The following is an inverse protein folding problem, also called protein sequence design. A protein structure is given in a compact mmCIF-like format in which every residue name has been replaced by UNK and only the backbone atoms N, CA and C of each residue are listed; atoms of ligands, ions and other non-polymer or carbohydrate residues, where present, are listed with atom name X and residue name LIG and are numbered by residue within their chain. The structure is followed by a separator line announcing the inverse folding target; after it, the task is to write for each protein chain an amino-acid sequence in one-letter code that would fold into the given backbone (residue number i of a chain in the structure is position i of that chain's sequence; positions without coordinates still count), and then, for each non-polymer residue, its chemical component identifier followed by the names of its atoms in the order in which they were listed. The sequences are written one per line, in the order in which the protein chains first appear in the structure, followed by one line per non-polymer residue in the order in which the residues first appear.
data_IF_643800075354
#
_entry.id   IF_643800075354
#
_cell.length_a   1.000
_cell.length_b   1.000
_cell.length_c   1.000
_cell.angle_alpha   90.00
_cell.angle_beta   90.00
_cell.angle_gamma   90.00
#
_symmetry.space_group_name_H-M   'P 1'
#
loop_
_entity.id
_entity.type
_entity.pdbx_description
1 polymer ?
#
# COMPACT_ATOMS: atom_id res chain seq x y z
N UNK A 1 5.91 12.99 -13.69
CA UNK A 1 5.09 12.02 -14.06
C UNK A 1 4.05 12.21 -13.32
N UNK A 2 2.79 11.82 -13.60
CA UNK A 2 1.64 11.73 -13.26
C UNK A 2 0.72 10.64 -13.02
N UNK A 3 0.52 9.33 -12.08
CA UNK A 3 -0.13 8.44 -12.23
C UNK A 3 -0.80 8.00 -10.68
N UNK A 4 -2.58 7.91 -11.53
CA UNK A 4 -3.47 7.86 -10.70
C UNK A 4 -3.33 8.74 -9.58
N UNK A 5 -3.66 9.91 -9.91
CA UNK A 5 -3.01 11.53 -9.25
C UNK A 5 -1.91 11.43 -7.49
N UNK A 6 -0.69 9.89 -7.95
CA UNK A 6 0.35 9.72 -7.82
C UNK A 6 1.30 11.04 -8.45
N UNK A 7 1.78 11.95 -7.76
CA UNK A 7 2.93 12.64 -8.49
C UNK A 7 4.70 11.89 -8.58
N UNK A 8 5.07 11.19 -9.42
CA UNK A 8 6.30 10.44 -9.30
C UNK A 8 7.39 11.42 -8.85
N UNK A 9 8.21 11.23 -8.13
CA UNK A 9 9.83 11.90 -8.16
C UNK A 9 10.44 12.08 -9.26
N UNK A 10 10.51 12.99 -9.82
CA UNK A 10 11.43 13.16 -11.40
C UNK A 10 12.54 12.78 -11.21
N UNK A 11 13.64 13.07 -10.39
CA UNK A 11 14.69 12.81 -9.66
C UNK A 11 15.75 11.52 -9.59
N UNK A 12 13.91 10.73 -9.63
CA UNK A 12 14.63 9.51 -8.88
C UNK A 12 14.54 7.87 -10.18
N UNK A 13 15.15 7.40 -9.86
CA UNK A 13 15.05 6.12 -10.84
C UNK A 13 13.22 5.45 -11.12
N UNK A 14 13.42 5.24 -12.56
CA UNK A 14 11.43 4.64 -12.41
C UNK A 14 11.58 3.42 -11.49
N UNK A 15 12.70 2.89 -11.32
CA UNK A 15 12.43 1.29 -10.45
C UNK A 15 12.23 2.35 -8.63
N UNK A 16 12.47 3.33 -8.55
CA UNK A 16 12.72 3.63 -7.19
C UNK A 16 10.98 4.33 -7.14
N UNK A 17 11.13 5.23 -8.04
CA UNK A 17 9.63 6.00 -8.92
C UNK A 17 8.58 5.34 -8.06
N UNK A 18 8.06 4.06 -9.31
CA UNK A 18 6.82 3.47 -9.21
C UNK A 18 6.91 2.95 -7.59
N UNK A 19 7.83 2.71 -6.39
CA UNK A 19 7.52 2.85 -5.33
C UNK A 19 6.88 3.34 -4.50
N UNK A 20 6.49 4.89 -4.65
CA UNK A 20 5.99 5.72 -4.62
C UNK A 20 4.33 5.51 -4.19
N UNK A 21 3.71 4.56 -5.60
CA UNK A 21 2.35 4.04 -5.70
C UNK A 21 2.27 3.24 -4.76
N UNK A 22 0.74 3.82 -3.87
CA UNK A 22 0.25 3.16 -2.80
C UNK A 22 0.27 1.29 -3.64
N UNK A 23 0.76 0.41 -2.96
CA UNK A 23 0.62 -0.75 -3.71
C UNK A 23 1.97 -1.60 -4.21
N UNK A 24 2.75 -0.45 -4.95
CA UNK A 24 3.77 -0.82 -5.98
C UNK A 24 5.05 -0.96 -4.86
N UNK A 25 5.64 -2.11 -4.46
CA UNK A 25 6.94 -2.22 -3.58
C UNK A 25 8.02 -2.40 -4.68
N UNK A 26 9.21 -2.60 -4.40
CA UNK A 26 10.31 -2.72 -5.14
C UNK A 26 9.85 -4.23 -6.22
N UNK A 27 9.61 -5.34 -5.18
CA UNK A 27 9.52 -6.46 -6.35
C UNK A 27 8.67 -6.19 -7.24
N UNK A 28 6.95 -5.53 -7.11
CA UNK A 28 6.31 -5.65 -8.46
C UNK A 28 6.64 -4.46 -9.24
N UNK A 29 7.49 -3.41 -8.41
CA UNK A 29 7.98 -2.49 -9.46
C UNK A 29 9.11 -3.19 -10.42
N UNK A 30 10.16 -3.92 -9.79
CA UNK A 30 10.50 -4.60 -11.11
C UNK A 30 10.11 -5.65 -11.78
N UNK A 31 8.75 -6.05 -11.35
CA UNK A 31 8.30 -7.32 -12.11
C UNK A 31 7.79 -6.84 -13.19
N UNK A 32 6.86 -5.33 -13.10
CA UNK A 32 6.37 -4.13 -13.83
C UNK A 32 7.55 -3.75 -15.03
N UNK A 33 9.03 -3.57 -14.75
CA UNK A 33 9.52 -3.04 -15.93
C UNK A 33 10.16 -4.02 -16.65
N UNK A 34 10.42 -5.56 -15.70
CA UNK A 34 10.86 -6.33 -16.65
C UNK A 34 9.57 -7.29 -18.02
N UNK A 35 8.20 -6.77 -16.92
CA UNK A 35 7.38 -7.21 -18.22
C UNK A 35 6.84 -5.70 -19.35
N UNK A 36 7.47 -4.49 -19.13
CA UNK A 36 7.08 -4.00 -20.13
C UNK A 36 8.73 -3.46 -20.68
N UNK A 37 9.80 -4.27 -20.77
CA UNK A 37 11.18 -3.99 -20.85
C UNK A 37 12.01 -2.74 -20.93
N UNK A 38 11.30 -2.20 -20.13
CA UNK A 38 12.01 -0.70 -19.76
C UNK A 38 13.30 -0.75 -19.02
N UNK A 39 14.15 0.05 -19.00
CA UNK A 39 15.57 0.55 -18.11
C UNK A 39 15.08 0.71 -17.07
N UNK A 40 15.29 -0.10 -16.15
CA UNK A 40 15.01 0.44 -14.63
C UNK A 40 16.00 1.32 -14.30
N UNK A 41 16.96 1.69 -15.08
CA UNK A 41 17.94 3.08 -14.42
C UNK A 41 17.59 4.00 -14.75
N UNK A 42 16.38 4.32 -15.71
CA UNK A 42 16.09 5.22 -16.36
C UNK A 42 14.98 6.45 -15.52
N UNK A 43 15.90 7.24 -15.30
CA UNK A 43 14.69 8.40 -14.79
C UNK A 43 13.68 8.91 -14.67
N UNK A 44 13.06 8.62 -13.95
CA UNK A 44 10.88 9.32 -13.93
C UNK A 44 11.33 10.61 -14.98
N UNK A 45 11.88 11.79 -14.94
CA UNK A 45 12.12 12.98 -16.10
C UNK A 45 12.42 12.12 -17.64
N UNK A 46 13.15 11.35 -17.65
CA UNK A 46 13.41 11.10 -19.07
C UNK A 46 12.76 9.84 -19.42
N UNK A 47 11.48 9.40 -18.90
CA UNK A 47 10.43 8.13 -19.36
C UNK A 47 10.24 8.88 -20.53
N UNK A 48 9.53 8.29 -21.93
CA UNK A 48 8.76 9.07 -22.92
C UNK A 48 7.41 8.68 -22.22
N UNK A 49 6.43 9.28 -23.29
CA UNK A 49 4.57 9.02 -23.47
C UNK A 49 4.89 7.55 -23.96
N UNK A 50 5.01 6.69 -24.60
CA UNK A 50 4.84 5.35 -24.99
C UNK A 50 5.41 4.58 -23.46
N UNK A 51 6.13 4.50 -22.90
CA UNK A 51 6.92 4.22 -22.12
C UNK A 51 5.66 4.20 -20.76
N UNK A 52 5.52 5.41 -20.55
CA UNK A 52 4.50 5.99 -19.58
C UNK A 52 2.90 4.76 -20.19
N UNK A 53 2.92 5.06 -20.85
CA UNK A 53 1.87 4.19 -21.82
C UNK A 53 2.00 2.63 -20.94
N UNK A 54 3.06 2.20 -21.58
CA UNK A 54 2.96 0.66 -21.22
C UNK A 54 2.89 0.10 -19.95
N UNK A 55 3.84 1.30 -18.87
CA UNK A 55 3.63 0.76 -17.62
C UNK A 55 2.10 0.83 -17.32
N UNK A 56 0.95 2.20 -17.56
CA UNK A 56 -0.20 1.65 -17.24
C UNK A 56 -0.71 0.64 -17.84
N UNK A 57 -0.67 0.02 -19.01
CA UNK A 57 -1.56 -1.00 -19.28
C UNK A 57 -0.79 -2.55 -19.03
N UNK A 58 0.32 -2.51 -18.43
CA UNK A 58 1.04 -3.57 -17.56
C UNK A 58 0.24 -3.75 -16.24
N UNK A 59 -0.45 -2.62 -15.59
CA UNK A 59 -0.69 -3.02 -14.32
C UNK A 59 -2.02 -3.24 -14.58
N UNK A 60 -2.38 -2.35 -15.51
CA UNK A 60 -4.23 -3.44 -15.73
C UNK A 60 -4.73 -4.23 -16.12
N UNK A 61 -3.82 -4.62 -16.92
CA UNK A 61 -3.59 -5.67 -17.89
C UNK A 61 -3.41 -7.10 -16.51
N UNK A 62 -2.54 -6.83 -15.29
CA UNK A 62 -2.27 -7.74 -14.44
C UNK A 62 -3.32 -7.59 -13.06
N UNK A 63 -4.08 -6.77 -13.39
CA UNK A 63 -4.98 -6.68 -12.33
C UNK A 63 -4.57 -6.05 -11.21
N UNK A 64 -3.23 -5.66 -11.22
CA UNK A 64 -2.57 -4.91 -10.21
C UNK A 64 -3.43 -3.80 -9.36
N UNK A 65 -4.08 -4.23 -8.35
CA UNK A 65 -4.49 -3.24 -7.84
C UNK A 65 -3.67 -2.05 -6.88
N UNK A 66 -3.44 -1.18 -7.00
CA UNK A 66 -2.80 -0.01 -6.47
C UNK A 66 -3.53 1.37 -6.09
N UNK A 67 -3.41 2.13 -4.95
CA UNK A 67 -4.17 3.32 -4.56
C UNK A 67 -5.07 3.00 -3.84
N UNK A 68 -6.68 4.23 -4.57
CA UNK A 68 -7.73 3.63 -4.10
C UNK A 68 -8.37 2.39 -4.15
N UNK A 69 -8.57 1.86 -5.62
CA UNK A 69 -8.58 0.34 -5.52
C UNK A 69 -8.24 -0.46 -4.36
N UNK A 70 -6.88 -0.05 -4.36
CA UNK A 70 -6.47 -1.27 -3.35
C UNK A 70 -6.99 -1.12 -1.88
N UNK A 71 -7.02 0.08 -1.28
CA UNK A 71 -7.54 0.94 0.12
C UNK A 71 -8.79 0.48 0.38
N UNK A 72 -9.97 0.31 -1.24
CA UNK A 72 -10.83 0.22 -1.12
C UNK A 72 -11.35 -1.54 -1.00
N UNK A 73 -10.35 -2.35 -1.74
CA UNK A 73 -10.28 -4.30 -1.50
C UNK A 73 -9.50 -4.53 -0.16
N UNK A 74 -8.46 -3.46 0.24
CA UNK A 74 -8.24 -3.62 1.98
C UNK A 74 -9.66 -3.82 2.87
N UNK A 75 -10.09 -2.52 2.77
CA UNK A 75 -10.99 -2.08 3.28
C UNK A 75 -12.53 -3.18 3.43
N UNK A 76 -12.92 -4.03 2.45
CA UNK A 76 -13.64 -4.12 2.09
C UNK A 76 -13.76 -5.63 2.68
N UNK A 77 -12.38 -6.70 2.58
CA UNK A 77 -11.72 -7.44 2.81
C UNK A 77 -11.74 -7.83 4.39
N UNK A 78 -11.55 -6.19 5.29
CA UNK A 78 -11.95 -6.70 6.71
C UNK A 78 -13.22 -5.60 7.15
N UNK A 79 -13.82 -5.38 6.27
CA UNK A 79 -15.18 -5.31 6.50
C UNK A 79 -16.07 -6.82 6.67
N UNK A 80 -15.43 -7.70 5.33
CA UNK A 80 -16.27 -9.00 5.65
C UNK A 80 -16.02 -10.02 6.69
N UNK A 81 -14.21 -9.64 7.35
CA UNK A 81 -14.15 -10.55 7.95
C UNK A 81 -14.86 -9.85 9.60
N UNK A 82 -15.13 -8.79 9.58
CA UNK A 82 -15.88 -8.09 11.17
C UNK A 82 -18.30 -8.65 10.55
N UNK A 83 -18.03 -8.90 9.53
CA UNK A 83 -19.93 -9.11 9.26
C UNK A 83 -19.85 -10.98 9.39
N UNK A 84 -19.12 -11.52 8.88
CA UNK A 84 -18.68 -13.08 9.43
C UNK A 84 -18.78 -13.31 10.91
N UNK A 85 -18.02 -11.97 11.51
CA UNK A 85 -18.07 -12.17 12.99
C UNK A 85 -16.77 -13.61 13.53
N UNK A 86 -15.63 -13.18 12.78
CA UNK A 86 -14.54 -14.57 13.18
C UNK A 86 -13.73 -13.68 14.03
N UNK A 87 -12.87 -14.98 14.32
CA UNK A 87 -12.03 -14.06 15.44
C UNK A 87 -11.19 -12.72 14.55
N UNK A 88 -10.23 -12.79 13.66
CA UNK A 88 -9.93 -11.79 12.94
C UNK A 88 -10.36 -10.56 12.97
N UNK A 89 -11.57 -10.63 12.55
CA UNK A 89 -13.04 -9.63 12.09
C UNK A 89 -12.74 -8.98 13.83
N UNK A 90 -13.07 -9.86 14.51
CA UNK A 90 -13.73 -9.29 16.22
C UNK A 90 -12.44 -8.14 16.47
N UNK A 91 -10.95 -8.65 16.18
CA UNK A 91 -9.66 -7.94 16.57
C UNK A 91 -9.67 -6.65 15.55
N UNK A 92 -9.92 -7.07 14.34
CA UNK A 92 -10.23 -5.79 13.38
C UNK A 92 -10.74 -4.53 14.30
N UNK A 93 -12.76 -4.88 14.48
CA UNK A 93 -13.46 -4.12 15.25
C UNK A 93 -13.00 -3.21 16.44
N UNK A 94 -11.73 -3.97 17.34
CA UNK A 94 -11.50 -3.50 18.59
C UNK A 94 -10.24 -2.19 18.51
N UNK A 95 -9.59 -2.89 17.13
CA UNK A 95 -8.64 -2.27 16.86
C UNK A 95 -7.03 -2.57 17.64
N UNK A 96 -7.49 -4.24 17.50
CA UNK A 96 -6.18 -4.71 18.32
C UNK A 96 -5.41 -6.04 17.38
N UNK A 97 -4.28 -5.99 17.73
CA UNK A 97 -3.41 -7.28 16.86
C UNK A 97 -4.17 -7.60 16.63
N UNK A 98 -4.29 -8.40 15.40
CA UNK A 98 -5.14 -10.30 14.98
C UNK A 98 -4.17 -11.01 14.41
N UNK A 99 -2.76 -10.83 15.12
CA UNK A 99 -2.19 -12.27 14.37
C UNK A 99 -1.62 -12.48 16.20
N UNK A 100 -1.82 -12.84 16.95
CA UNK A 100 -1.36 -13.47 17.86
C UNK A 100 -0.75 -12.56 18.62
N UNK A 101 -0.13 -11.34 18.70
CA UNK A 101 0.85 -10.25 19.34
C UNK A 101 0.11 -10.11 20.26
N UNK A 102 0.79 -9.98 21.74
CA UNK A 102 1.15 -9.79 22.57
C UNK A 102 0.10 -8.02 22.96
N UNK A 103 -0.90 -8.04 23.88
CA UNK A 103 -1.38 -6.67 24.12
C UNK A 103 -0.97 -6.28 25.31
N UNK A 104 -0.65 -6.66 26.11
CA UNK A 104 -0.19 -6.64 27.56
C UNK A 104 1.06 -5.20 27.61
N UNK A 105 1.77 -5.26 26.58
CA UNK A 105 2.99 -4.50 26.18
C UNK A 105 2.98 -4.30 24.60
N UNK A 106 3.37 -3.05 24.60
CA UNK A 106 3.49 -2.62 23.14
C UNK A 106 2.26 -2.66 22.29
N UNK A 107 2.10 -3.50 20.89
CA UNK A 107 1.36 -3.21 19.54
C UNK A 107 0.67 -1.92 19.91
N UNK A 108 1.41 -0.98 19.69
CA UNK A 108 1.24 0.88 19.35
C UNK A 108 0.54 0.74 17.93
N UNK A 109 1.24 0.06 17.33
CA UNK A 109 0.92 0.26 15.67
C UNK A 109 -0.81 0.31 15.42
N UNK A 110 -1.16 -1.21 15.97
CA UNK A 110 -2.75 -0.62 15.96
C UNK A 110 -3.71 0.12 17.01
N UNK A 111 -2.83 -0.24 18.29
CA UNK A 111 -3.89 0.60 19.52
C UNK A 111 -3.49 2.34 19.09
N UNK A 112 -2.35 2.40 18.76
CA UNK A 112 -2.02 4.03 18.16
C UNK A 112 -1.37 4.57 19.51
N UNK A 113 -0.74 5.67 19.95
CA UNK A 113 -0.47 6.26 21.01
C UNK A 113 -0.89 6.23 22.41
N UNK A 114 -0.06 6.31 23.26
CA UNK A 114 -0.43 6.01 24.37
C UNK A 114 -1.26 7.47 25.20
N UNK A 115 -2.36 6.90 25.76
CA UNK A 115 -3.02 7.57 26.32
C UNK A 115 -3.74 7.74 27.36
N UNK A 116 -3.20 8.98 27.98
CA UNK A 116 -3.01 8.98 29.54
C UNK A 116 -5.16 9.58 29.68
N UNK A 117 -5.68 8.66 30.67
CA UNK A 117 -7.03 9.43 31.21
C UNK A 117 -6.62 10.44 32.42
N UNK A 118 -7.22 11.35 31.59
CA UNK A 118 -7.09 12.66 32.42
C UNK A 118 -7.82 12.45 33.86
N UNK A 119 -8.41 11.96 34.39
CA UNK A 119 -9.12 11.77 35.31
C UNK A 119 -9.11 10.32 36.43
N UNK A 120 -8.26 10.26 35.63
CA UNK A 120 -7.71 8.89 36.54
C UNK A 120 -6.93 8.73 37.76
N UNK A 121 -7.40 8.07 38.61
CA UNK A 121 -7.02 8.25 40.34
C UNK A 121 -5.55 7.10 40.01
N UNK A 122 -4.82 6.89 41.49
CA UNK A 122 -4.30 5.71 41.74
C UNK A 122 -4.86 5.14 42.70
#
# INVERSE_FOLDING_TARGET
MLFRSVDLPREKRIEIGLTYIFGIGRSTADEILAGTGINPDTRVKDLTADEEAKIRDYIDKNNILVEGDLRRDVALNIKRLIEVQCYRGTRHRKGLPCRGQRTKTNARTRKGPKRTVANKKK
#
